data_IF_647428259300
#
_entry.id   IF_647428259300
#
_cell.length_a   1.000
_cell.length_b   1.000
_cell.length_c   1.000
_cell.angle_alpha   90.00
_cell.angle_beta   90.00
_cell.angle_gamma   90.00
#
_symmetry.space_group_name_H-M   'P 1'
#
loop_
_entity.id
_entity.type
_entity.pdbx_description
1 polymer ?
#
# COMPACT_ATOMS: atom_id res chain seq x y z
N UNK A 1 -16.32 46.84 -30.01
CA UNK A 1 -17.31 45.91 -29.76
C UNK A 1 -16.86 44.39 -30.01
N UNK A 2 -16.13 44.20 -29.25
CA UNK A 2 -15.28 43.16 -28.79
C UNK A 2 -15.27 42.38 -27.28
N UNK A 3 -16.96 41.83 -27.12
CA UNK A 3 -16.69 41.48 -25.59
C UNK A 3 -18.09 40.22 -25.81
N UNK A 4 -17.72 39.12 -25.88
CA UNK A 4 -18.72 37.88 -26.63
C UNK A 4 -17.67 36.71 -26.42
N UNK A 5 -16.65 36.24 -26.54
CA UNK A 5 -16.43 35.28 -26.61
C UNK A 5 -15.31 34.88 -25.38
N UNK A 6 -15.37 35.26 -24.33
CA UNK A 6 -14.37 34.81 -23.37
C UNK A 6 -15.46 33.87 -21.88
N UNK A 7 -16.17 33.31 -22.49
CA UNK A 7 -17.34 32.51 -21.71
C UNK A 7 -17.59 31.29 -22.27
N UNK A 8 -16.31 30.73 -22.61
CA UNK A 8 -16.79 29.35 -23.33
C UNK A 8 -15.11 28.59 -22.99
N UNK A 9 -14.50 28.74 -21.40
CA UNK A 9 -13.71 27.86 -20.36
C UNK A 9 -14.86 27.59 -19.47
N UNK A 10 -15.86 26.60 -19.84
CA UNK A 10 -16.06 25.26 -18.70
C UNK A 10 -15.04 24.75 -18.10
N UNK A 11 -14.44 25.83 -16.87
CA UNK A 11 -13.46 24.69 -15.74
C UNK A 11 -15.28 24.12 -15.27
N UNK A 12 -15.49 23.05 -15.91
CA UNK A 12 -16.21 22.24 -14.84
C UNK A 12 -15.53 21.79 -14.19
N UNK A 13 -15.96 22.05 -12.69
CA UNK A 13 -14.92 22.12 -11.50
C UNK A 13 -15.30 20.27 -11.30
N UNK A 14 -14.67 19.38 -11.07
CA UNK A 14 -14.45 18.37 -10.58
C UNK A 14 -15.26 18.16 -9.64
N UNK A 15 -16.35 17.92 -9.73
CA UNK A 15 -17.55 17.73 -7.83
C UNK A 15 -16.79 16.41 -7.60
N UNK A 16 -16.58 16.74 -6.11
CA UNK A 16 -15.92 15.71 -4.92
C UNK A 16 -17.67 14.93 -5.16
N UNK A 17 -17.02 13.37 -4.71
CA UNK A 17 -17.99 12.68 -3.95
C UNK A 17 -18.43 12.62 -2.82
N UNK A 18 -19.75 12.74 -2.08
CA UNK A 18 -19.90 13.12 -0.71
C UNK A 18 -19.00 11.87 -0.48
N UNK A 19 -18.62 11.08 -0.56
CA UNK A 19 -18.39 10.08 0.46
C UNK A 19 -16.44 10.17 0.24
N UNK A 20 -15.98 10.51 -0.28
CA UNK A 20 -14.92 10.94 -0.58
C UNK A 20 -14.79 12.25 0.44
N UNK A 21 -15.72 13.29 0.23
CA UNK A 21 -15.49 14.08 0.91
C UNK A 21 -15.45 13.94 2.83
N UNK A 22 -16.53 12.80 3.34
CA UNK A 22 -16.75 12.88 4.31
C UNK A 22 -15.31 11.65 5.09
N UNK A 23 -14.76 10.83 4.15
CA UNK A 23 -13.51 10.45 4.37
C UNK A 23 -12.40 11.15 4.32
N UNK A 24 -12.19 12.90 3.98
CA UNK A 24 -11.54 13.22 3.98
C UNK A 24 -10.09 13.74 3.08
N UNK A 25 -10.84 13.21 1.89
CA UNK A 25 -9.53 12.79 0.58
C UNK A 25 -10.16 13.52 -0.89
N UNK A 26 -11.08 15.17 -0.58
CA UNK A 26 -11.33 15.94 -1.07
C UNK A 26 -10.31 16.74 -1.81
N UNK A 27 -9.24 17.38 -1.27
CA UNK A 27 -7.98 17.96 -1.86
C UNK A 27 -7.07 16.63 -3.19
N UNK A 28 -6.66 15.55 -2.43
CA UNK A 28 -6.28 14.46 -2.93
C UNK A 28 -7.09 14.43 -4.99
N UNK A 29 -8.29 14.06 -4.52
CA UNK A 29 -9.51 13.48 -5.03
C UNK A 29 -9.31 15.11 -6.69
N UNK A 30 -9.18 16.18 -6.38
CA UNK A 30 -9.32 17.39 -6.83
C UNK A 30 -7.66 17.29 -7.52
N UNK A 31 -6.92 16.51 -7.10
CA UNK A 31 -5.64 16.58 -7.89
C UNK A 31 -5.50 15.20 -8.37
N UNK A 32 -6.52 14.40 -8.72
CA UNK A 32 -6.51 13.00 -10.06
C UNK A 32 -7.15 13.89 -11.57
N UNK A 33 -6.45 13.28 -12.35
CA UNK A 33 -6.74 13.25 -13.52
C UNK A 33 -7.89 13.02 -14.13
N UNK A 34 -8.71 12.69 -15.36
CA UNK A 34 -9.87 12.77 -15.58
C UNK A 34 -9.86 11.28 -15.58
N UNK A 35 -8.70 10.99 -16.49
CA UNK A 35 -8.77 9.30 -16.56
C UNK A 35 -8.27 8.50 -15.54
N UNK A 36 -7.65 9.06 -14.47
CA UNK A 36 -7.35 8.66 -12.82
C UNK A 36 -8.58 8.70 -11.76
N UNK A 37 -8.98 9.43 -12.32
CA UNK A 37 -11.23 9.59 -11.59
C UNK A 37 -11.61 8.24 -12.21
N UNK A 38 -11.47 8.33 -13.44
CA UNK A 38 -12.63 6.96 -13.65
C UNK A 38 -11.63 5.68 -13.63
N UNK A 39 -10.59 5.31 -13.35
CA UNK A 39 -10.28 4.37 -12.80
C UNK A 39 -9.97 4.79 -11.34
N UNK A 40 -10.28 5.06 -10.52
CA UNK A 40 -11.20 5.56 -8.94
C UNK A 40 -12.24 5.17 -9.23
N UNK A 41 -13.31 5.17 -10.29
CA UNK A 41 -14.67 4.71 -10.13
C UNK A 41 -14.91 3.27 -10.55
N UNK A 42 -14.23 3.06 -11.62
CA UNK A 42 -14.01 1.86 -11.72
C UNK A 42 -13.75 0.32 -11.02
N UNK A 43 -12.35 0.99 -10.22
CA UNK A 43 -12.00 -0.28 -8.72
C UNK A 43 -12.82 0.07 -7.81
N UNK A 44 -13.00 1.10 -7.73
CA UNK A 44 -14.24 1.58 -6.57
C UNK A 44 -15.85 0.34 -7.15
N UNK A 45 -16.10 0.36 -8.32
CA UNK A 45 -17.37 -0.77 -8.76
C UNK A 45 -17.23 -2.17 -8.05
N UNK A 46 -15.62 -2.48 -8.63
CA UNK A 46 -15.70 -3.33 -9.42
C UNK A 46 -15.16 -4.90 -7.76
N UNK A 47 -15.08 -3.66 -6.91
CA UNK A 47 -14.73 -3.63 -5.32
C UNK A 47 -16.12 -3.81 -4.60
N UNK A 48 -17.26 -3.97 -5.02
CA UNK A 48 -18.57 -3.22 -4.62
C UNK A 48 -18.72 -2.17 -3.83
N UNK A 49 -18.31 -0.64 -3.71
CA UNK A 49 -18.35 0.30 -3.55
C UNK A 49 -18.56 1.39 -4.56
N UNK A 50 -18.93 0.72 -5.94
CA UNK A 50 -19.48 2.02 -6.66
C UNK A 50 -20.75 2.77 -6.47
N UNK A 51 -21.80 2.57 -5.58
CA UNK A 51 -22.70 3.13 -5.31
C UNK A 51 -22.25 4.07 -4.43
N UNK A 52 -21.02 4.08 -3.52
CA UNK A 52 -20.67 5.12 -2.47
C UNK A 52 -20.19 6.20 -3.49
N UNK A 53 -19.88 6.10 -4.46
CA UNK A 53 -19.21 7.89 -5.00
C UNK A 53 -20.61 8.30 -6.11
N UNK A 54 -21.48 7.58 -6.23
CA UNK A 54 -22.30 8.14 -7.02
C UNK A 54 -23.65 8.89 -6.01
N UNK A 55 -23.99 8.83 -4.63
CA UNK A 55 -24.89 8.76 -4.66
C UNK A 55 -24.35 9.51 -2.88
N UNK A 56 -25.62 10.22 -2.52
CA UNK A 56 -25.19 10.99 -0.95
C UNK A 56 -24.40 10.46 -0.22
N UNK A 57 -23.76 10.90 0.88
CA UNK A 57 -22.96 10.14 1.74
C UNK A 57 -23.05 11.25 3.02
N UNK A 58 -23.46 11.02 3.87
CA UNK A 58 -23.62 11.96 4.93
C UNK A 58 -22.48 11.79 6.08
N UNK A 59 -21.98 10.31 6.35
CA UNK A 59 -21.34 9.64 7.27
C UNK A 59 -20.44 8.17 7.10
N UNK A 60 -19.57 7.66 7.40
CA UNK A 60 -18.80 6.60 6.91
C UNK A 60 -18.22 5.95 8.69
N UNK A 61 -18.62 4.40 8.56
CA UNK A 61 -17.72 3.82 9.67
C UNK A 61 -16.06 3.31 8.96
N UNK A 62 -16.05 3.66 8.03
CA UNK A 62 -14.43 2.95 6.83
C UNK A 62 -13.67 3.70 7.19
N UNK A 63 -12.68 3.80 7.61
CA UNK A 63 -10.95 4.12 6.98
C UNK A 63 -11.08 4.84 5.98
N UNK A 64 -10.56 5.60 5.83
CA UNK A 64 -10.01 6.17 4.22
C UNK A 64 -8.59 5.46 3.54
N UNK A 65 -7.84 5.16 4.48
CA UNK A 65 -6.97 4.21 4.47
C UNK A 65 -7.50 2.73 3.71
N UNK A 66 -8.76 2.09 4.45
CA UNK A 66 -9.22 1.23 4.19
C UNK A 66 -9.51 0.97 2.54
N UNK A 67 -10.57 1.85 2.91
CA UNK A 67 -10.88 2.29 1.45
C UNK A 67 -9.72 2.32 0.24
N UNK A 68 -9.06 3.33 0.23
CA UNK A 68 -7.53 3.41 -0.30
C UNK A 68 -6.98 2.12 -0.78
N UNK A 69 -6.66 1.26 0.66
CA UNK A 69 -6.06 0.28 0.21
C UNK A 69 -6.74 -0.86 -0.53
N UNK A 70 -8.21 -0.85 -0.58
CA UNK A 70 -8.77 -1.95 -1.51
C UNK A 70 -8.96 -1.41 -2.68
N UNK A 71 -9.39 -0.42 -2.92
CA UNK A 71 -9.04 0.37 -4.67
C UNK A 71 -7.60 -0.36 -5.08
N UNK A 72 -6.51 0.43 -4.12
CA UNK A 72 -4.89 0.09 -4.86
C UNK A 72 -4.93 -1.23 -5.02
N UNK A 73 -5.36 -2.59 -4.13
CA UNK A 73 -5.36 -4.10 -4.32
C UNK A 73 -5.75 -4.31 -5.48
N UNK A 74 -6.78 -4.01 -5.92
CA UNK A 74 -7.59 -4.10 -6.94
C UNK A 74 -6.71 -3.03 -8.26
N UNK A 75 -6.24 -2.05 -8.24
CA UNK A 75 -5.59 -1.55 -9.52
C UNK A 75 -4.44 -2.72 -9.62
N UNK A 76 -3.59 -2.97 -8.75
CA UNK A 76 -2.42 -4.21 -8.68
C UNK A 76 -2.71 -5.39 -9.14
N UNK A 77 -3.91 -5.93 -9.15
CA UNK A 77 -4.71 -7.42 -9.80
C UNK A 77 -4.45 -6.77 -11.37
N UNK A 78 -4.80 -6.14 -11.60
CA UNK A 78 -5.02 -5.30 -13.05
C UNK A 78 -3.97 -5.00 -13.91
N UNK A 79 -2.65 -4.52 -13.29
CA UNK A 79 -1.49 -4.50 -13.40
C UNK A 79 -1.51 -2.68 -13.80
N UNK A 80 -2.05 -1.95 -13.24
CA UNK A 80 -1.92 -0.71 -13.25
C UNK A 80 -1.55 0.02 -12.21
N UNK A 81 0.00 -0.59 -11.90
CA UNK A 81 1.09 -0.30 -11.05
C UNK A 81 1.32 1.49 -10.82
N UNK A 82 0.74 2.15 -11.44
CA UNK A 82 1.70 3.60 -11.72
C UNK A 82 -0.04 4.11 -10.87
N UNK A 83 -1.22 3.88 -11.03
CA UNK A 83 -2.43 4.08 -10.71
C UNK A 83 -2.29 3.62 -8.94
N UNK A 84 -1.83 2.28 -8.69
CA UNK A 84 -1.86 1.45 -7.69
C UNK A 84 -0.93 2.47 -6.98
N UNK A 85 0.57 2.54 -7.01
CA UNK A 85 1.24 3.49 -6.21
C UNK A 85 0.70 4.69 -5.71
N UNK A 86 0.26 5.84 -6.88
CA UNK A 86 -0.67 7.29 -6.43
C UNK A 86 -1.91 6.77 -5.28
N UNK A 87 -2.94 5.64 -5.87
CA UNK A 87 -3.40 5.35 -3.90
C UNK A 87 -2.96 4.74 -3.30
N UNK A 88 -1.81 3.99 -2.82
CA UNK A 88 -1.88 3.21 -1.81
C UNK A 88 -0.53 4.52 -0.89
N UNK A 89 -0.15 5.18 -1.95
CA UNK A 89 0.65 6.32 -1.39
C UNK A 89 -0.08 7.41 -0.52
N UNK A 90 -1.40 7.52 -1.29
CA UNK A 90 -2.21 8.48 -0.55
C UNK A 90 -2.84 7.39 0.78
N UNK A 91 -3.00 6.37 0.80
CA UNK A 91 -3.38 5.71 1.93
C UNK A 91 -2.53 5.78 2.99
N UNK A 92 -1.21 5.71 2.91
CA UNK A 92 -0.51 5.92 4.05
C UNK A 92 -0.06 7.04 4.58
N UNK A 93 -0.56 8.00 3.77
CA UNK A 93 -0.72 9.43 4.31
C UNK A 93 -2.05 10.36 5.07
N UNK A 94 -3.36 9.03 5.11
CA UNK A 94 -4.22 9.40 6.00
C UNK A 94 -3.91 9.31 7.20
N UNK A 95 -5.08 10.45 8.23
CA UNK A 95 -4.70 10.60 9.90
C UNK A 95 -5.26 9.65 10.54
N UNK A 96 -6.34 8.88 9.65
CA UNK A 96 -7.22 7.76 10.29
C UNK A 96 -6.67 6.38 10.44
N UNK A 97 -5.47 6.44 9.79
CA UNK A 97 -4.19 5.29 9.87
C UNK A 97 -4.25 4.27 11.71
N UNK A 98 -5.02 2.99 11.58
CA UNK A 98 -4.53 2.20 12.56
C UNK A 98 -3.63 1.22 12.23
N UNK A 99 -2.34 0.66 13.12
CA UNK A 99 -1.94 -0.37 13.02
C UNK A 99 -1.47 -1.37 11.84
N UNK A 100 -2.64 -1.83 11.97
CA UNK A 100 -2.99 -2.98 11.19
C UNK A 100 -3.30 -2.81 9.89
N UNK A 101 -4.09 -1.68 9.34
CA UNK A 101 -4.09 -1.14 8.27
C UNK A 101 -3.14 -0.66 7.38
N UNK A 102 -2.66 0.04 8.41
CA UNK A 102 -0.89 0.48 8.00
C UNK A 102 0.02 -0.97 7.25
N UNK A 103 -0.12 -1.67 8.40
CA UNK A 103 0.58 -3.06 7.70
C UNK A 103 0.03 -3.47 6.35
N UNK A 104 -1.39 -3.52 6.41
CA UNK A 104 -1.56 -4.03 4.88
C UNK A 104 -1.76 -3.44 3.41
N UNK A 105 -1.46 -1.67 4.17
CA UNK A 105 -0.70 -0.93 2.77
C UNK A 105 0.38 -1.16 2.63
N UNK A 106 1.52 -1.66 3.58
CA UNK A 106 2.92 -1.61 3.75
C UNK A 106 3.23 -3.07 2.82
N UNK A 107 1.90 -4.17 2.72
CA UNK A 107 2.04 -5.23 2.28
C UNK A 107 2.01 -4.69 0.95
N UNK A 108 0.72 -4.26 0.47
CA UNK A 108 0.41 -3.80 -1.03
C UNK A 108 2.00 -3.09 -1.51
N UNK A 109 2.12 -2.08 -0.98
CA UNK A 109 3.01 -1.62 -1.87
C UNK A 109 4.53 -2.35 -1.58
N UNK A 110 5.31 -3.24 -1.10
CA UNK A 110 5.76 -4.25 -0.93
C UNK A 110 5.32 -5.31 -2.20
N UNK A 111 4.63 -5.42 -2.64
CA UNK A 111 3.99 -6.17 -3.44
C UNK A 111 3.94 -5.40 -4.75
N UNK A 112 3.68 -5.17 -5.15
CA UNK A 112 3.40 -3.54 -6.06
C UNK A 112 4.87 -3.59 -6.62
N UNK A 113 5.89 -2.97 -5.74
CA UNK A 113 7.08 -2.62 -6.07
C UNK A 113 8.24 -3.87 -6.67
N UNK A 114 7.98 -5.24 -5.69
CA UNK A 114 8.34 -6.34 -5.78
C UNK A 114 8.12 -6.58 -7.10
N UNK A 115 6.72 -6.94 -8.09
CA UNK A 115 6.40 -7.26 -9.23
C UNK A 115 7.25 -6.55 -10.16
N UNK A 116 7.04 -5.38 -9.49
CA UNK A 116 8.03 -4.28 -10.76
C UNK A 116 9.95 -4.24 -11.36
N UNK A 117 9.99 -5.63 -10.16
CA UNK A 117 11.40 -5.16 -9.94
C UNK A 117 12.70 -5.36 -11.10
N UNK A 118 11.95 -6.10 -12.03
CA UNK A 118 12.82 -6.59 -13.27
C UNK A 118 12.65 -5.50 -14.48
N UNK A 119 11.42 -4.42 -14.20
CA UNK A 119 11.00 -3.30 -14.92
C UNK A 119 11.40 -2.28 -14.74
N UNK A 120 11.61 -1.56 -13.58
CA UNK A 120 11.96 -0.73 -12.47
C UNK A 120 12.89 -0.05 -11.85
N UNK A 121 13.82 0.77 -12.15
CA UNK A 121 14.91 0.92 -11.85
C UNK A 121 15.15 1.11 -10.01
N UNK A 122 13.86 2.07 -9.59
CA UNK A 122 13.76 2.22 -8.24
C UNK A 122 12.91 1.34 -7.51
N UNK A 123 12.21 -0.10 -8.27
CA UNK A 123 11.51 -0.79 -7.81
C UNK A 123 11.57 -1.63 -6.62
N UNK A 124 13.23 -2.13 -6.85
CA UNK A 124 13.96 -2.70 -5.76
C UNK A 124 14.26 -2.22 -4.05
N UNK A 125 14.62 -0.81 -4.50
CA UNK A 125 14.69 0.22 -3.81
C UNK A 125 13.56 1.06 -2.95
N UNK A 126 12.36 1.00 -3.54
CA UNK A 126 11.28 0.86 -2.64
C UNK A 126 10.42 -0.17 -1.84
N UNK A 127 10.61 -1.14 -2.39
CA UNK A 127 10.37 -2.73 -2.15
C UNK A 127 11.16 -2.57 -0.27
N UNK A 128 12.59 -2.33 -0.73
CA UNK A 128 13.19 -2.20 0.75
C UNK A 128 12.75 -1.45 1.72
N UNK A 129 12.43 -0.48 1.00
CA UNK A 129 12.40 0.84 1.75
C UNK A 129 10.73 0.29 2.67
N UNK A 130 9.80 -0.10 1.93
CA UNK A 130 8.29 -0.41 2.80
C UNK A 130 8.34 -1.87 3.16
N UNK A 131 9.51 -2.59 3.36
CA UNK A 131 9.70 -3.31 4.23
C UNK A 131 10.47 -3.35 5.02
N UNK A 132 11.30 -2.30 5.18
CA UNK A 132 11.69 -1.87 7.07
C UNK A 132 11.18 -0.88 7.21
N UNK A 133 10.17 0.20 6.66
CA UNK A 133 8.47 0.17 7.29
C UNK A 133 7.83 -0.41 7.93
N UNK A 134 7.28 -1.44 7.54
CA UNK A 134 6.45 -1.97 8.18
C UNK A 134 7.51 -3.26 9.35
N UNK A 135 8.62 -3.76 9.26
CA UNK A 135 9.17 -4.57 10.18
C UNK A 135 9.25 -3.21 11.24
N UNK A 136 9.74 -1.73 11.07
CA UNK A 136 9.97 -1.21 12.16
C UNK A 136 8.55 -0.52 13.29
N UNK A 137 7.27 -0.99 12.22
CA UNK A 137 6.48 -0.51 12.96
C UNK A 137 5.52 -1.85 13.80
N UNK A 138 6.37 -2.98 13.77
CA UNK A 138 5.56 -4.71 13.84
C UNK A 138 5.05 -4.90 15.09
N UNK A 139 5.92 -4.15 16.31
CA UNK A 139 5.49 -4.38 17.60
C UNK A 139 3.92 -3.62 17.50
N UNK A 140 3.73 -2.77 17.29
CA UNK A 140 2.44 -1.98 16.84
C UNK A 140 1.48 -2.64 16.14
N UNK A 141 2.17 -3.01 15.13
CA UNK A 141 0.96 -4.31 14.70
C UNK A 141 0.56 -5.06 15.03
N UNK A 142 0.88 -5.71 15.71
CA UNK A 142 0.97 -7.12 16.16
C UNK A 142 0.42 -7.15 17.72
N UNK A 143 0.47 -6.17 18.11
CA UNK A 143 0.24 -5.85 20.07
C UNK A 143 -1.50 -5.28 19.08
N UNK A 144 -1.99 -4.47 18.04
CA UNK A 144 -3.12 -3.77 17.44
C UNK A 144 -3.91 -5.47 17.21
N UNK A 145 -3.69 -6.01 15.77
CA UNK A 145 -3.89 -7.11 15.82
C UNK A 145 -4.34 -8.16 16.61
N UNK A 146 -3.06 -8.62 17.77
CA UNK A 146 -4.09 -9.73 18.73
C UNK A 146 -4.48 -9.31 19.76
N UNK A 147 -5.00 -7.95 20.20
CA UNK A 147 -5.91 -7.34 20.79
C UNK A 147 -7.09 -7.34 20.12
N UNK A 148 -7.33 -7.19 18.62
CA UNK A 148 -8.80 -7.24 18.06
C UNK A 148 -9.09 -8.84 17.52
N UNK A 149 -8.07 -9.18 17.17
CA UNK A 149 -8.13 -10.75 16.41
C UNK A 149 -8.12 -12.04 17.59
N UNK A 150 -7.19 -11.85 18.45
CA UNK A 150 -6.68 -13.25 19.22
C UNK A 150 -5.40 -14.04 18.11
N UNK A 151 -5.31 -15.25 19.04
CA UNK A 151 -4.65 -16.03 18.18
C UNK A 151 -2.76 -15.83 18.08
N UNK A 152 -2.35 -16.32 16.87
CA UNK A 152 -1.25 -16.37 16.90
C UNK A 152 -0.82 -15.59 15.75
N UNK A 153 0.06 -14.83 15.95
CA UNK A 153 0.40 -13.79 14.70
C UNK A 153 0.62 -13.92 13.41
N UNK A 154 0.49 -13.16 12.66
CA UNK A 154 0.37 -13.44 11.54
C UNK A 154 1.63 -13.60 10.54
N UNK A 155 1.20 -14.31 9.06
CA UNK A 155 2.73 -14.15 8.61
C UNK A 155 2.84 -12.41 8.16
N UNK A 156 4.30 -12.51 8.10
CA UNK A 156 4.38 -11.31 7.59
C UNK A 156 5.73 -11.10 6.81
N UNK A 157 4.94 -10.87 5.15
CA UNK A 157 5.94 -10.97 4.23
C UNK A 157 7.05 -10.18 4.15
N UNK A 158 7.16 -8.76 4.75
CA UNK A 158 8.43 -8.05 4.36
C UNK A 158 9.71 -8.65 4.44
N UNK A 159 9.92 -9.38 6.06
CA UNK A 159 11.10 -10.65 6.31
C UNK A 159 11.54 -11.01 5.17
N UNK A 160 10.58 -12.30 4.31
CA UNK A 160 11.07 -13.00 3.40
C UNK A 160 11.57 -11.59 2.16
N UNK A 161 10.71 -11.41 2.16
CA UNK A 161 11.28 -10.10 0.67
C UNK A 161 12.46 -9.34 1.00
N UNK A 162 12.54 -8.81 1.95
CA UNK A 162 14.19 -8.19 2.21
C UNK A 162 15.13 -9.07 2.40
N UNK A 163 14.78 -10.14 2.91
CA UNK A 163 16.13 -11.28 3.02
C UNK A 163 16.45 -12.11 1.93
N UNK A 164 15.48 -12.15 1.05
CA UNK A 164 15.72 -12.63 -0.93
C UNK A 164 16.23 -11.51 -1.15
N UNK A 165 15.89 -10.24 -0.91
CA UNK A 165 16.67 -9.07 -1.71
C UNK A 165 17.94 -9.28 -1.49
N UNK A 166 18.29 -8.84 -0.29
CA UNK A 166 19.41 -9.08 0.27
C UNK A 166 20.59 -10.07 -0.15
N UNK A 167 19.90 -11.24 0.09
CA UNK A 167 20.79 -12.25 -0.61
C UNK A 167 20.94 -12.36 -1.63
N UNK A 168 20.31 -11.85 -2.52
CA UNK A 168 20.41 -11.84 -4.38
C UNK A 168 21.59 -10.59 -4.40
N UNK A 169 21.47 -9.68 -3.50
CA UNK A 169 22.49 -8.96 -3.69
C UNK A 169 24.03 -9.26 -3.19
N UNK A 170 23.96 -10.46 -2.81
CA UNK A 170 25.11 -10.71 -2.03
C UNK A 170 25.60 -10.48 -0.58
N UNK A 171 24.41 -9.35 0.18
CA UNK A 171 23.86 -9.19 1.24
C UNK A 171 24.02 -10.11 2.24
N UNK A 172 25.20 -10.90 2.45
CA UNK A 172 24.53 -12.14 3.26
C UNK A 172 24.24 -11.81 4.69
N UNK A 173 25.00 -10.89 5.26
CA UNK A 173 24.85 -10.48 6.59
C UNK A 173 23.60 -9.71 6.72
N UNK A 174 23.35 -8.84 6.24
CA UNK A 174 22.09 -8.31 6.01
C UNK A 174 21.00 -9.30 6.05
N UNK A 175 20.92 -10.10 5.11
CA UNK A 175 19.59 -11.50 5.10
C UNK A 175 20.15 -12.15 6.49
N UNK A 176 20.72 -12.50 6.98
CA UNK A 176 21.14 -13.06 8.48
C UNK A 176 20.34 -12.48 9.37
N UNK A 177 20.66 -11.15 9.65
CA UNK A 177 20.18 -10.35 10.48
C UNK A 177 18.47 -10.51 10.36
N UNK A 178 18.18 -9.87 9.40
CA UNK A 178 16.63 -9.81 8.73
C UNK A 178 16.15 -11.58 9.57
N UNK A 179 16.43 -12.55 9.14
CA UNK A 179 16.22 -13.87 9.58
C UNK A 179 16.06 -13.72 11.11
N UNK A 180 17.31 -13.19 11.80
CA UNK A 180 17.12 -13.32 13.28
C UNK A 180 16.12 -12.50 13.58
N UNK A 181 15.55 -11.77 13.33
CA UNK A 181 14.59 -10.34 13.55
C UNK A 181 12.72 -11.49 13.25
N UNK A 182 13.17 -11.99 11.72
CA UNK A 182 11.89 -12.77 11.60
C UNK A 182 11.53 -14.05 12.83
N UNK A 183 12.66 -14.65 13.43
CA UNK A 183 12.79 -15.58 14.36
C UNK A 183 12.32 -15.52 15.73
N UNK A 184 12.42 -13.97 15.74
CA UNK A 184 12.06 -13.16 17.11
C UNK A 184 10.57 -13.07 17.13
N UNK A 185 10.05 -12.78 15.99
CA UNK A 185 8.64 -12.56 15.89
C UNK A 185 7.95 -13.98 15.23
N UNK A 186 8.58 -15.53 15.80
CA UNK A 186 7.97 -16.36 15.54
C UNK A 186 7.55 -16.44 14.30
N UNK A 187 8.08 -16.01 13.29
CA UNK A 187 8.30 -16.09 11.51
C UNK A 187 8.72 -17.23 11.09
N UNK A 188 7.89 -18.43 10.51
CA UNK A 188 8.40 -19.64 10.16
C UNK A 188 9.35 -19.92 8.87
N UNK A 189 10.04 -20.87 8.63
CA UNK A 189 10.80 -20.95 7.91
C UNK A 189 12.13 -20.44 7.54
N UNK A 190 12.78 -19.25 8.43
CA UNK A 190 13.68 -18.27 8.47
C UNK A 190 15.11 -19.61 9.18
N UNK A 191 14.92 -20.67 9.17
CA UNK A 191 16.09 -21.36 10.43
C UNK A 191 16.95 -21.89 9.17
N UNK A 192 16.45 -22.58 7.93
CA UNK A 192 16.87 -22.70 6.88
C UNK A 192 17.62 -22.22 6.31
N UNK A 193 16.93 -20.78 6.17
CA UNK A 193 17.18 -19.79 5.21
C UNK A 193 18.72 -19.58 6.22
N UNK A 194 18.57 -19.04 7.31
CA UNK A 194 19.85 -18.80 8.15
C UNK A 194 21.07 -19.84 7.97
N UNK A 195 20.90 -21.28 8.14
CA UNK A 195 21.64 -22.59 8.06
C UNK A 195 22.71 -22.27 6.71
N UNK A 196 21.88 -21.63 5.47
CA UNK A 196 21.97 -21.35 3.81
C UNK A 196 22.67 -20.06 4.04
N UNK A 197 22.60 -19.62 4.92
CA UNK A 197 22.96 -18.25 4.82
C UNK A 197 24.68 -18.05 5.23
N UNK A 198 24.94 -18.79 6.74
CA UNK A 198 26.14 -18.68 7.26
C UNK A 198 26.79 -19.34 6.39
N UNK A 199 26.19 -21.11 6.16
CA UNK A 199 27.48 -20.88 4.73
C UNK A 199 28.15 -20.55 4.14
N UNK A 200 27.48 -19.46 3.09
CA UNK A 200 27.74 -18.68 2.28
C UNK A 200 28.72 -17.28 2.91
N UNK A 201 28.53 -17.12 4.01
CA UNK A 201 29.22 -16.50 4.80
C UNK A 201 30.26 -16.77 5.44
N UNK A 202 31.26 -18.34 5.28
CA UNK A 202 32.31 -19.14 5.84
C UNK A 202 32.76 -19.86 4.89
N UNK A 203 32.20 -19.61 3.91
CA UNK A 203 32.82 -20.30 2.14
C UNK A 203 33.61 -18.96 1.54
#
# INVERSE_FOLDING_TARGET
MLDNIREFLGTGSQEVPDYLEVLGLSEWYLGLSESETEMLYQYSESMGMGNLLEGPVKSTTQAAQGYLQTVGSKAISDKNYRFAEKVLLKAIETEDSNPTDRHFVYNELIDLFYKQRDERDDAIEKCIKYCKRDIDTIDEFLNDFLEEYGGEPPRIPAFKRLAIIYEKRGEYRDALEICDIALQYEQEGFEKRKERLNERIEG
#
